data_IF_388553931098
#
_entry.id   IF_388553931098
#
_cell.length_a   1.000
_cell.length_b   1.000
_cell.length_c   1.000
_cell.angle_alpha   90.00
_cell.angle_beta   90.00
_cell.angle_gamma   90.00
#
_symmetry.space_group_name_H-M   'P 1'
#
loop_
_entity.id
_entity.type
_entity.pdbx_description
1 polymer ?
#
# COMPACT_ATOMS: atom_id res chain seq x y z
N UNK A 1 12.82 -45.37 24.48
CA UNK A 1 11.69 -44.27 23.91
C UNK A 1 12.25 -44.06 22.90
N UNK A 2 12.03 -44.05 21.41
CA UNK A 2 11.82 -43.02 20.68
C UNK A 2 10.12 -42.43 19.54
N UNK A 3 9.90 -42.03 20.40
CA UNK A 3 8.66 -41.29 20.08
C UNK A 3 8.79 -39.96 19.15
N UNK A 4 10.27 -38.86 18.79
CA UNK A 4 10.11 -37.37 18.34
C UNK A 4 10.40 -38.10 16.50
N UNK A 5 10.86 -38.61 16.11
CA UNK A 5 11.46 -38.95 14.99
C UNK A 5 9.79 -39.61 13.87
N UNK A 6 9.25 -40.67 14.62
CA UNK A 6 8.05 -41.54 14.06
C UNK A 6 6.98 -39.56 13.76
N UNK A 7 6.78 -38.69 14.85
CA UNK A 7 5.85 -37.87 14.66
C UNK A 7 6.15 -36.97 13.37
N UNK A 8 7.51 -36.81 13.44
CA UNK A 8 7.99 -35.98 12.29
C UNK A 8 7.64 -36.20 10.71
N UNK A 9 7.58 -37.50 10.53
CA UNK A 9 7.50 -38.21 9.48
C UNK A 9 5.88 -38.43 8.95
N UNK A 10 5.20 -38.47 10.00
CA UNK A 10 3.94 -38.41 9.94
C UNK A 10 3.23 -36.96 9.37
N UNK A 11 3.70 -35.94 9.73
CA UNK A 11 3.41 -34.67 10.03
C UNK A 11 3.49 -34.24 8.13
N UNK A 12 5.09 -34.07 7.64
CA UNK A 12 5.23 -34.20 6.31
C UNK A 12 4.51 -34.90 5.02
N UNK A 13 4.05 -35.70 5.66
CA UNK A 13 2.84 -36.73 4.44
C UNK A 13 1.41 -36.26 5.06
N UNK A 14 1.15 -35.73 5.91
CA UNK A 14 -0.18 -34.90 6.33
C UNK A 14 -0.15 -33.53 5.42
N UNK A 15 0.65 -33.15 5.39
CA UNK A 15 0.56 -31.91 4.58
C UNK A 15 0.94 -32.25 2.82
N UNK A 16 1.12 -33.22 2.54
CA UNK A 16 1.09 -33.56 1.26
C UNK A 16 -0.18 -33.96 0.69
N UNK A 17 -1.03 -34.37 1.31
CA UNK A 17 -2.39 -35.01 1.10
C UNK A 17 -3.44 -33.82 0.61
N UNK A 18 -3.33 -32.84 1.71
CA UNK A 18 -4.03 -31.43 1.65
C UNK A 18 -4.38 -30.86 0.40
N UNK A 19 -3.48 -31.39 -0.60
CA UNK A 19 -3.56 -30.77 -1.85
C UNK A 19 -4.51 -31.41 -2.99
N UNK A 20 -4.74 -32.75 -2.40
CA UNK A 20 -5.38 -33.56 -3.08
C UNK A 20 -7.33 -33.59 -3.17
N UNK A 21 -7.79 -33.06 -1.95
CA UNK A 21 -9.18 -32.55 -1.60
C UNK A 21 -9.58 -31.20 -2.12
N UNK A 22 -8.97 -30.72 -2.34
CA UNK A 22 -9.54 -29.45 -2.95
C UNK A 22 -11.01 -29.91 -4.47
N UNK A 23 -11.83 -29.44 -3.44
CA UNK A 23 -13.05 -29.52 -4.71
C UNK A 23 -12.24 -28.33 -5.65
N UNK A 24 -12.49 -29.21 -6.79
CA UNK A 24 -11.66 -28.70 -8.66
C UNK A 24 -13.01 -27.73 -8.33
N UNK A 25 -13.06 -26.45 -8.53
CA UNK A 25 -13.97 -25.02 -9.04
C UNK A 25 -13.18 -25.33 -10.82
N UNK A 26 -13.49 -26.24 -11.36
CA UNK A 26 -14.08 -26.44 -13.10
C UNK A 26 -14.53 -25.13 -13.23
N UNK A 27 -13.79 -24.10 -13.23
CA UNK A 27 -14.35 -22.54 -13.78
C UNK A 27 -12.95 -21.78 -14.31
N UNK A 28 -12.70 -22.29 -15.48
CA UNK A 28 -12.06 -21.32 -16.55
C UNK A 28 -12.64 -20.43 -17.31
N UNK A 29 -12.86 -19.50 -16.44
CA UNK A 29 -13.26 -18.05 -16.97
C UNK A 29 -12.65 -18.22 -17.99
N UNK A 30 -12.74 -17.90 -19.24
CA UNK A 30 -11.81 -17.29 -20.23
C UNK A 30 -11.99 -16.07 -20.11
N UNK A 31 -11.08 -15.39 -20.91
CA UNK A 31 -11.07 -14.03 -20.76
C UNK A 31 -11.95 -13.10 -21.79
N UNK A 32 -12.36 -13.80 -22.74
CA UNK A 32 -13.63 -13.67 -23.55
C UNK A 32 -14.81 -14.27 -22.92
N UNK A 33 -15.16 -14.24 -22.08
CA UNK A 33 -16.37 -14.67 -21.72
C UNK A 33 -17.00 -13.71 -20.68
N UNK A 34 -15.65 -12.75 -20.34
CA UNK A 34 -15.95 -11.93 -18.93
C UNK A 34 -16.70 -10.32 -20.19
N UNK A 35 -16.29 -9.76 -21.08
CA UNK A 35 -16.51 -9.11 -22.11
C UNK A 35 -17.88 -9.35 -22.27
N UNK A 36 -18.65 -10.81 -22.67
CA UNK A 36 -20.05 -10.88 -22.53
C UNK A 36 -21.13 -10.71 -21.28
N UNK A 37 -20.79 -10.77 -20.17
CA UNK A 37 -21.12 -11.01 -18.70
C UNK A 37 -21.76 -9.47 -18.25
N UNK A 38 -21.66 -8.45 -19.64
CA UNK A 38 -22.30 -7.05 -19.39
C UNK A 38 -23.54 -6.66 -19.09
N UNK A 39 -24.34 -7.56 -18.78
CA UNK A 39 -25.82 -7.46 -18.89
C UNK A 39 -26.81 -8.18 -17.86
N UNK A 40 -26.49 -7.98 -16.67
CA UNK A 40 -27.61 -8.16 -15.47
C UNK A 40 -27.58 -6.72 -14.27
N UNK A 41 -28.86 -6.12 -14.39
CA UNK A 41 -29.10 -4.78 -13.51
C UNK A 41 -29.32 -5.71 -12.40
N UNK A 42 -29.01 -5.51 -11.28
CA UNK A 42 -28.73 -6.41 -9.89
C UNK A 42 -29.59 -4.72 -9.72
N UNK A 43 -30.95 -5.03 -10.03
CA UNK A 43 -32.48 -4.35 -9.42
C UNK A 43 -32.58 -4.75 -8.27
N UNK A 44 -32.00 -4.26 -6.77
CA UNK A 44 -31.90 -4.31 -6.04
C UNK A 44 -32.99 -3.37 -5.54
N UNK A 45 -33.79 -3.14 -5.86
CA UNK A 45 -35.00 -2.37 -5.12
C UNK A 45 -35.23 -2.21 -4.13
N UNK A 46 -34.17 -1.40 -3.37
CA UNK A 46 -34.40 -0.86 -2.14
C UNK A 46 -35.49 0.04 -2.01
N UNK A 47 -36.09 -0.10 -1.28
CA UNK A 47 -37.76 0.44 -0.84
C UNK A 47 -37.15 1.66 0.20
N UNK A 48 -36.22 2.59 0.11
CA UNK A 48 -36.31 3.64 0.53
C UNK A 48 -36.97 4.73 0.38
N UNK A 49 -38.32 4.63 1.07
CA UNK A 49 -39.03 5.63 0.73
C UNK A 49 -38.87 7.09 1.64
N UNK A 50 -37.72 7.89 0.90
CA UNK A 50 -37.34 9.64 0.97
C UNK A 50 -38.13 10.21 0.81
N UNK A 51 -38.85 10.56 1.67
CA UNK A 51 -39.88 11.60 1.85
C UNK A 51 -39.06 13.01 1.57
N UNK A 52 -39.02 13.24 0.57
CA UNK A 52 -38.07 14.71 0.03
C UNK A 52 -39.27 15.60 0.93
N UNK A 53 -39.48 15.97 2.01
CA UNK A 53 -39.99 17.13 2.47
C UNK A 53 -39.21 18.09 2.28
N UNK A 54 -39.71 19.25 1.28
CA UNK A 54 -38.73 20.24 1.08
C UNK A 54 -37.13 20.85 1.56
N UNK A 55 -36.44 20.16 0.25
CA UNK A 55 -35.12 19.96 0.87
C UNK A 55 -34.75 21.98 0.47
N UNK A 56 -34.23 22.36 2.06
CA UNK A 56 -34.05 23.67 1.98
C UNK A 56 -32.72 23.19 1.33
N UNK A 57 -32.11 24.07 -0.22
CA UNK A 57 -31.22 24.08 -0.12
C UNK A 57 -29.48 24.32 0.84
N UNK A 58 -29.03 23.73 1.02
CA UNK A 58 -28.25 24.54 1.89
C UNK A 58 -26.82 24.91 1.17
N UNK A 59 -27.06 26.17 0.78
CA UNK A 59 -26.24 26.83 0.26
C UNK A 59 -24.67 26.42 0.41
N UNK A 60 -24.10 25.34 0.84
CA UNK A 60 -22.89 25.41 1.10
C UNK A 60 -22.14 25.79 0.37
N UNK A 61 -21.58 27.45 0.47
CA UNK A 61 -20.96 28.06 -0.06
C UNK A 61 -19.38 26.94 -0.09
N UNK A 62 -18.95 27.11 -1.03
CA UNK A 62 -17.23 26.07 -0.86
C UNK A 62 -15.96 26.84 -0.52
N UNK A 63 -16.23 26.56 0.77
CA UNK A 63 -15.09 27.22 1.87
C UNK A 63 -13.68 26.93 1.01
N UNK A 64 -13.46 27.97 0.41
CA UNK A 64 -12.04 28.58 -0.03
C UNK A 64 -10.81 27.66 1.40
N UNK A 65 -10.71 27.01 1.43
CA UNK A 65 -9.50 26.98 2.70
C UNK A 65 -7.72 26.86 1.97
N UNK A 66 -7.63 28.28 2.46
CA UNK A 66 -6.06 28.24 2.07
C UNK A 66 -5.33 27.26 2.46
N UNK A 67 -5.42 26.40 1.55
CA UNK A 67 -3.68 25.38 1.58
C UNK A 67 -2.86 26.41 1.14
N UNK A 68 -2.03 26.54 2.49
CA UNK A 68 -0.40 27.45 2.19
C UNK A 68 0.19 26.09 1.24
N UNK A 69 0.30 26.57 -0.19
CA UNK A 69 0.92 25.55 -0.85
C UNK A 69 2.50 25.89 -0.35
N UNK A 70 2.82 26.85 0.38
CA UNK A 70 4.37 26.50 1.25
C UNK A 70 4.62 25.77 2.00
N UNK A 71 3.48 25.03 2.57
CA UNK A 71 3.20 23.43 3.81
C UNK A 71 4.66 22.25 2.94
N UNK A 72 5.46 22.96 3.55
CA UNK A 72 6.65 21.48 4.00
C UNK A 72 6.74 20.83 3.11
N UNK A 73 7.43 20.79 1.57
CA UNK A 73 7.87 19.92 1.24
C UNK A 73 8.46 19.29 2.24
N UNK A 74 8.17 18.13 2.30
CA UNK A 74 8.42 17.13 3.97
C UNK A 74 9.68 16.53 3.92
N UNK A 75 10.44 16.98 5.01
CA UNK A 75 12.02 16.79 5.26
C UNK A 75 12.78 15.71 4.40
N UNK A 76 11.38 14.21 4.55
CA UNK A 76 11.66 12.79 4.24
C UNK A 76 11.82 13.33 2.48
N UNK A 77 10.81 13.80 1.92
CA UNK A 77 10.95 13.83 0.17
C UNK A 77 12.07 14.70 0.21
N UNK A 78 12.37 15.83 0.56
CA UNK A 78 13.15 16.64 0.30
C UNK A 78 14.76 15.86 0.19
N UNK A 79 15.09 15.25 1.17
CA UNK A 79 16.02 14.24 1.71
C UNK A 79 16.31 12.85 0.55
N UNK A 80 15.20 12.45 0.52
CA UNK A 80 14.83 11.56 -0.32
C UNK A 80 15.11 11.89 -2.10
N UNK A 81 14.90 13.06 -2.31
CA UNK A 81 15.36 13.95 -3.87
C UNK A 81 16.82 14.23 -3.94
N UNK A 82 17.23 14.62 -2.68
CA UNK A 82 18.96 15.03 -2.34
C UNK A 82 20.05 13.74 -2.50
N UNK A 83 19.54 12.94 -2.44
CA UNK A 83 20.08 11.11 -2.12
C UNK A 83 20.30 10.85 -3.67
N UNK A 84 19.11 10.63 -3.96
CA UNK A 84 18.64 10.32 -5.58
C UNK A 84 18.99 11.42 -6.59
N UNK A 85 19.53 12.47 -6.11
CA UNK A 85 20.10 13.68 -6.93
C UNK A 85 21.33 13.44 -7.09
N UNK A 86 21.80 12.28 -5.85
CA UNK A 86 23.75 12.18 -5.65
C UNK A 86 24.29 10.55 -6.50
N UNK A 87 22.37 9.82 -6.62
CA UNK A 87 22.85 8.62 -7.66
C UNK A 87 22.43 7.89 -6.73
N UNK A 88 21.91 7.80 -5.82
CA UNK A 88 21.24 6.59 -5.20
C UNK A 88 19.50 5.96 -5.68
N UNK A 89 19.65 4.98 -5.72
CA UNK A 89 18.34 4.42 -5.67
C UNK A 89 17.13 5.08 -4.74
N UNK A 90 15.72 4.98 -5.50
CA UNK A 90 14.80 5.59 -4.63
C UNK A 90 14.33 4.71 -3.95
N UNK A 91 14.41 3.56 -3.69
CA UNK A 91 14.24 2.18 -3.32
C UNK A 91 15.55 2.26 -2.15
N UNK A 92 16.70 2.78 -2.23
CA UNK A 92 18.01 2.74 -1.47
C UNK A 92 17.68 3.99 -0.37
N UNK A 93 17.02 4.72 -0.88
CA UNK A 93 16.99 6.06 -0.06
C UNK A 93 15.84 5.99 0.71
N UNK A 94 14.57 5.05 0.53
CA UNK A 94 13.19 5.08 0.93
C UNK A 94 13.36 4.27 1.98
N UNK A 95 14.78 2.94 1.94
CA UNK A 95 14.42 2.08 2.88
C UNK A 95 15.46 2.62 3.45
N UNK A 96 16.43 3.62 3.74
CA UNK A 96 17.55 4.71 4.67
C UNK A 96 16.56 5.32 5.54
N UNK A 97 15.60 6.04 4.71
CA UNK A 97 14.39 7.11 5.48
C UNK A 97 13.28 6.34 6.15
N UNK A 98 13.27 5.12 6.31
CA UNK A 98 12.04 4.81 6.85
C UNK A 98 12.00 5.03 8.49
N UNK A 99 13.56 4.71 8.42
CA UNK A 99 13.78 4.64 10.51
C UNK A 99 14.48 6.39 10.35
N UNK A 100 14.17 7.12 9.76
CA UNK A 100 14.92 8.98 10.22
C UNK A 100 13.69 9.94 10.07
N UNK A 101 13.80 10.01 11.47
CA UNK A 101 12.33 11.37 11.68
C UNK A 101 12.48 12.15 11.01
N UNK A 102 11.41 12.96 10.78
CA UNK A 102 11.47 14.22 10.52
C UNK A 102 12.36 15.38 10.42
N UNK A 103 12.50 15.41 12.10
CA UNK A 103 13.28 16.37 12.36
C UNK A 103 14.98 15.73 12.04
N UNK A 104 15.64 14.76 12.31
CA UNK A 104 16.48 14.19 11.63
C UNK A 104 16.72 14.74 10.28
N UNK A 105 15.74 14.45 9.64
CA UNK A 105 16.07 14.82 8.07
C UNK A 105 16.05 16.22 7.83
N UNK A 106 15.50 17.20 8.67
CA UNK A 106 16.06 18.63 9.05
C UNK A 106 17.40 18.57 9.13
N UNK A 107 17.62 18.31 9.99
CA UNK A 107 19.16 18.00 10.44
C UNK A 107 20.20 18.08 9.35
N UNK A 108 19.73 16.68 8.54
CA UNK A 108 20.98 15.99 7.29
C UNK A 108 20.57 17.31 6.32
N UNK A 109 19.52 17.72 5.65
CA UNK A 109 19.41 18.63 4.77
C UNK A 109 20.27 20.08 4.77
N UNK A 110 20.01 20.26 6.23
CA UNK A 110 21.03 21.48 6.64
C UNK A 110 22.54 21.13 6.70
N UNK A 111 23.11 20.25 6.72
CA UNK A 111 24.40 20.05 6.56
C UNK A 111 25.29 18.74 5.42
N UNK A 112 25.60 19.58 4.15
CA UNK A 112 25.92 18.46 3.13
C UNK A 112 26.83 17.25 3.17
N UNK A 113 27.95 17.35 4.62
CA UNK A 113 28.50 16.46 4.96
C UNK A 113 27.80 15.17 5.48
N UNK A 114 26.55 15.24 5.88
CA UNK A 114 25.35 14.42 6.66
C UNK A 114 24.71 13.98 6.14
N UNK A 115 24.69 14.55 4.53
CA UNK A 115 23.92 13.68 3.40
C UNK A 115 25.10 12.78 3.14
N UNK A 116 26.23 12.87 2.71
CA UNK A 116 27.23 12.37 2.33
C UNK A 116 28.00 11.11 2.75
N UNK A 117 28.25 11.13 4.22
CA UNK A 117 27.47 9.98 4.96
C UNK A 117 26.48 9.03 5.26
N UNK A 118 25.53 9.35 4.95
CA UNK A 118 24.32 8.86 4.33
C UNK A 118 24.48 8.19 3.31
N UNK A 119 24.95 8.51 1.91
CA UNK A 119 25.13 7.76 0.66
C UNK A 119 26.52 6.74 1.25
N UNK A 120 27.34 6.92 1.93
CA UNK A 120 28.86 6.24 2.24
C UNK A 120 27.66 4.64 3.16
N UNK A 121 26.54 4.78 3.54
CA UNK A 121 25.87 3.70 4.03
C UNK A 121 24.89 3.25 3.08
N UNK A 122 25.24 3.91 1.77
CA UNK A 122 24.01 3.15 0.38
C UNK A 122 25.36 2.09 -0.41
N UNK A 123 26.31 2.59 -0.01
CA UNK A 123 27.34 1.92 -0.71
C UNK A 123 27.85 0.48 -0.51
N UNK A 124 27.53 0.35 0.65
CA UNK A 124 28.31 -0.89 1.83
C UNK A 124 26.95 -1.80 1.85
#
# INVERSE_FOLDING_TARGET
MPTDDFMLMSAVNAENEAYKEQPKTEATANLNDLVSSSEKPNNSTVNQKLTVDEAEYIEAAPVEVEIDVNEDVLPLDALQGELMSRGASEAEAEKLLERVSPDDAKAYLADPNSIDALMENLRR
#
